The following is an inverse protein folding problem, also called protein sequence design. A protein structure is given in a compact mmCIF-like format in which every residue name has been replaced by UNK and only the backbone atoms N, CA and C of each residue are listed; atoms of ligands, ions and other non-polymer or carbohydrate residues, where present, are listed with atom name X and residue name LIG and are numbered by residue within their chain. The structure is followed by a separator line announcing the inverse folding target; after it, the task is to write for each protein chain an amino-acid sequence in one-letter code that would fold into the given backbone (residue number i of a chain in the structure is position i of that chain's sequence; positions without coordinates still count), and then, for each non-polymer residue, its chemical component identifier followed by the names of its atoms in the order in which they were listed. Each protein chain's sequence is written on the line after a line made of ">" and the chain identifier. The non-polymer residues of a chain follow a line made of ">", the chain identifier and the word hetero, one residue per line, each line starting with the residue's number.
data_IF_108402372186
#
_entry.id   IF_108402372186
#
_cell.length_a   1.000
_cell.length_b   1.000
_cell.length_c   1.000
_cell.angle_alpha   90.00
_cell.angle_beta   90.00
_cell.angle_gamma   90.00
#
_symmetry.space_group_name_H-M   'P 1'
#
loop_
_entity.id
_entity.type
_entity.pdbx_description
1 polymer ?
#
# COMPACT_ATOMS: atom_id res chain seq x y z
N UNK A 1 38.78 13.01 -25.89
CA UNK A 1 37.67 12.93 -24.36
C UNK A 1 36.32 13.34 -24.83
N UNK A 2 36.49 14.63 -26.22
CA UNK A 2 35.52 15.35 -26.44
C UNK A 2 34.18 15.01 -27.13
N UNK A 3 34.90 13.84 -28.17
CA UNK A 3 33.95 13.09 -29.44
C UNK A 3 33.05 11.92 -28.01
N UNK A 4 33.60 11.35 -27.44
CA UNK A 4 32.56 10.62 -26.52
C UNK A 4 31.75 11.11 -25.80
N UNK A 5 31.88 12.34 -25.26
CA UNK A 5 30.70 13.19 -24.88
C UNK A 5 30.17 13.41 -25.44
N UNK A 6 30.39 13.86 -27.01
CA UNK A 6 29.31 14.52 -28.28
C UNK A 6 28.16 13.38 -28.60
N UNK A 7 28.82 12.05 -28.34
CA UNK A 7 28.08 10.68 -28.77
C UNK A 7 27.50 10.32 -27.49
N UNK A 8 27.94 10.35 -26.07
CA UNK A 8 27.10 10.59 -25.18
C UNK A 8 25.65 11.21 -25.23
N UNK A 9 25.89 12.53 -25.08
CA UNK A 9 24.75 13.42 -25.30
C UNK A 9 23.66 13.08 -26.71
N UNK A 10 24.18 12.65 -27.76
CA UNK A 10 23.41 12.22 -28.76
C UNK A 10 22.63 11.35 -28.41
N UNK A 11 23.41 10.33 -28.20
CA UNK A 11 22.50 9.00 -27.66
C UNK A 11 21.36 9.13 -26.39
N UNK A 12 21.64 9.61 -25.23
CA UNK A 12 20.55 10.31 -24.32
C UNK A 12 19.73 11.04 -25.11
N UNK A 13 19.93 11.86 -26.04
CA UNK A 13 18.79 12.50 -26.64
C UNK A 13 18.16 11.80 -27.39
N UNK A 14 18.51 10.95 -28.21
CA UNK A 14 17.82 9.81 -29.25
C UNK A 14 16.97 8.36 -28.37
N UNK A 15 17.58 8.16 -27.37
CA UNK A 15 17.30 7.52 -26.54
C UNK A 15 15.52 8.18 -25.74
N UNK A 16 16.28 9.09 -25.03
CA UNK A 16 14.34 9.88 -24.31
C UNK A 16 13.42 10.05 -25.51
N UNK A 17 13.78 10.52 -26.73
CA UNK A 17 12.61 10.97 -27.92
C UNK A 17 12.07 10.00 -28.00
N UNK A 18 12.86 8.95 -28.32
CA UNK A 18 12.21 7.57 -28.72
C UNK A 18 11.39 7.28 -27.53
N UNK A 19 11.70 7.52 -26.08
CA UNK A 19 11.10 6.37 -25.19
C UNK A 19 10.14 6.76 -24.39
N UNK A 20 9.96 8.60 -24.23
CA UNK A 20 9.09 9.21 -23.92
C UNK A 20 8.24 10.34 -24.26
N UNK A 21 8.74 10.66 -25.85
CA UNK A 21 8.26 11.73 -27.00
C UNK A 21 6.69 11.29 -26.99
N UNK A 22 6.72 9.84 -27.67
CA UNK A 22 5.24 9.61 -28.25
C UNK A 22 4.39 9.47 -27.26
N UNK A 23 4.69 9.14 -25.64
CA UNK A 23 4.14 8.57 -24.68
C UNK A 23 2.89 10.31 -24.29
N UNK A 24 3.62 11.37 -24.45
CA UNK A 24 2.90 12.27 -23.87
C UNK A 24 1.44 12.29 -24.26
N UNK A 25 1.23 12.80 -25.70
CA UNK A 25 0.12 12.64 -26.23
C UNK A 25 -0.94 11.76 -26.51
N UNK A 26 -0.23 9.78 -26.21
CA UNK A 26 -0.97 8.74 -26.63
C UNK A 26 -1.43 8.61 -24.97
N UNK A 27 -0.56 8.38 -24.33
CA UNK A 27 -0.84 7.92 -22.89
C UNK A 27 -0.02 8.88 -21.69
N UNK A 28 -0.31 10.07 -21.59
CA UNK A 28 -0.27 10.78 -20.45
C UNK A 28 0.68 10.00 -19.21
N UNK A 29 -0.19 9.48 -18.10
CA UNK A 29 0.16 8.67 -17.02
C UNK A 29 1.58 7.90 -17.73
N UNK A 30 1.43 7.17 -18.84
CA UNK A 30 2.68 6.16 -19.13
C UNK A 30 4.12 7.01 -19.21
N UNK A 31 3.69 8.52 -19.85
CA UNK A 31 4.97 9.52 -19.59
C UNK A 31 5.12 9.43 -18.60
N UNK A 32 4.59 10.44 -17.70
CA UNK A 32 4.63 10.73 -16.52
C UNK A 32 5.54 9.69 -15.45
N UNK A 33 5.08 8.23 -15.51
CA UNK A 33 5.87 7.24 -14.86
C UNK A 33 7.32 7.24 -15.74
N UNK A 34 7.51 7.50 -16.80
CA UNK A 34 8.95 7.32 -17.68
C UNK A 34 9.58 7.85 -17.65
N UNK A 35 9.25 9.42 -17.11
CA UNK A 35 9.83 10.76 -16.91
C UNK A 35 10.36 10.50 -15.23
N UNK A 36 9.73 10.31 -14.20
CA UNK A 36 10.26 9.74 -13.26
C UNK A 36 11.52 8.83 -13.02
N UNK A 37 10.72 7.72 -13.81
CA UNK A 37 12.43 6.56 -13.77
C UNK A 37 13.37 6.96 -14.34
N UNK A 38 13.15 8.26 -15.32
CA UNK A 38 14.44 8.81 -15.94
C UNK A 38 15.47 10.11 -15.35
N UNK A 39 14.43 10.81 -14.12
CA UNK A 39 14.89 11.53 -13.43
C UNK A 39 15.69 11.14 -12.14
N UNK A 40 15.15 9.79 -11.59
CA UNK A 40 15.19 9.31 -10.15
C UNK A 40 14.30 9.43 -9.44
N UNK A 41 14.04 10.37 -9.58
CA UNK A 41 12.49 10.56 -8.86
C UNK A 41 11.69 9.05 -8.37
N UNK A 42 11.73 8.00 -9.14
CA UNK A 42 11.19 6.91 -8.92
C UNK A 42 12.58 6.30 -8.18
N UNK A 43 12.28 6.50 -6.93
CA UNK A 43 13.00 5.36 -6.05
C UNK A 43 12.35 4.08 -6.65
N UNK A 44 13.22 2.99 -6.89
CA UNK A 44 12.92 1.69 -6.79
C UNK A 44 12.79 1.39 -5.23
N UNK A 45 11.85 0.79 -4.97
CA UNK A 45 11.76 0.54 -3.66
C UNK A 45 13.42 -0.11 -3.02
N UNK A 46 14.35 -0.28 -2.60
CA UNK A 46 15.04 -0.97 -2.43
C UNK A 46 14.76 -2.70 -2.46
N UNK A 47 15.07 -3.24 -2.73
CA UNK A 47 14.58 -4.48 -2.93
C UNK A 47 14.86 -4.94 -1.40
N UNK A 48 13.91 -5.81 -0.94
CA UNK A 48 14.40 -6.31 0.78
C UNK A 48 15.64 -7.17 0.70
N UNK A 49 16.06 -7.72 -0.11
CA UNK A 49 17.45 -7.94 -0.39
C UNK A 49 18.75 -7.35 -0.21
N UNK A 50 18.59 -5.94 -1.13
CA UNK A 50 19.15 -4.61 -0.68
C UNK A 50 19.04 -4.41 0.74
N UNK A 51 17.51 -4.18 0.78
CA UNK A 51 17.56 -3.48 2.53
C UNK A 51 19.06 -4.01 3.66
N UNK A 52 18.73 -5.58 3.61
CA UNK A 52 18.88 -6.42 4.54
C UNK A 52 20.33 -7.01 3.89
N UNK A 53 20.90 -6.59 3.41
CA UNK A 53 22.57 -6.68 2.70
C UNK A 53 22.75 -8.40 2.69
N UNK A 54 21.47 -9.10 2.10
CA UNK A 54 21.67 -9.90 1.56
C UNK A 54 21.89 -10.60 0.16
N UNK A 55 23.16 -11.34 0.82
CA UNK A 55 23.73 -11.78 -0.44
C UNK A 55 23.39 -13.11 -1.49
N UNK A 56 23.25 -12.72 -3.02
CA UNK A 56 22.76 -12.98 -4.08
C UNK A 56 22.99 -14.87 -3.69
N UNK A 57 24.05 -14.98 -3.45
CA UNK A 57 23.93 -16.83 -3.13
C UNK A 57 23.24 -17.52 -2.12
N UNK A 58 22.52 -16.63 -1.48
CA UNK A 58 21.17 -17.09 -0.25
C UNK A 58 19.97 -17.93 -0.56
N UNK A 59 19.48 -19.10 -0.32
CA UNK A 59 18.15 -19.29 -0.83
C UNK A 59 17.18 -18.59 0.06
N UNK A 60 15.74 -18.70 -0.62
CA UNK A 60 14.78 -17.94 0.02
C UNK A 60 14.34 -18.12 1.28
N UNK A 61 14.50 -19.70 1.90
CA UNK A 61 14.52 -20.13 2.86
C UNK A 61 15.59 -19.68 4.03
N UNK A 62 16.89 -19.06 3.38
CA UNK A 62 18.02 -18.32 4.26
C UNK A 62 17.55 -17.35 4.46
N UNK A 63 16.30 -16.87 3.61
CA UNK A 63 16.27 -15.52 4.18
C UNK A 63 15.17 -15.30 5.18
N UNK A 64 14.31 -16.06 4.77
CA UNK A 64 13.62 -16.63 5.94
C UNK A 64 13.84 -16.87 7.60
N UNK A 65 14.90 -17.95 7.74
CA UNK A 65 15.26 -17.99 8.99
C UNK A 65 15.93 -16.71 9.95
N UNK A 66 16.92 -15.93 8.48
CA UNK A 66 17.48 -14.93 9.23
C UNK A 66 16.37 -13.99 9.67
N UNK A 67 15.13 -13.75 8.62
CA UNK A 67 14.38 -12.87 9.45
C UNK A 67 13.68 -13.16 10.68
N UNK A 68 13.39 -14.48 10.40
CA UNK A 68 12.75 -15.09 11.96
C UNK A 68 13.70 -15.08 13.17
N UNK A 69 15.28 -15.17 13.14
CA UNK A 69 16.11 -15.00 14.25
C UNK A 69 15.86 -13.40 14.35
N UNK A 70 16.14 -12.53 13.75
CA UNK A 70 15.83 -10.99 13.94
C UNK A 70 14.60 -11.00 14.67
N UNK A 71 13.35 -11.19 14.66
CA UNK A 71 11.99 -10.98 15.22
C UNK A 71 12.32 -11.88 16.79
N UNK A 72 12.81 -13.06 16.49
CA UNK A 72 12.97 -13.93 17.88
C UNK A 72 14.17 -12.77 19.13
N UNK A 73 15.00 -12.43 18.12
CA UNK A 73 16.20 -11.60 19.08
C UNK A 73 15.56 -10.33 19.54
N UNK A 74 15.27 -9.95 19.25
CA UNK A 74 13.96 -8.57 19.68
C UNK A 74 12.78 -9.22 20.32
N UNK A 75 12.32 -10.42 20.58
CA UNK A 75 11.35 -10.97 21.39
C UNK A 75 11.91 -11.56 22.65
N UNK A 76 13.43 -12.01 22.81
CA UNK A 76 14.28 -13.26 23.20
C UNK A 76 13.89 -12.90 25.40
N UNK A 77 14.34 -11.31 25.40
CA UNK A 77 13.83 -10.96 26.57
C UNK A 77 12.43 -10.53 27.37
N UNK A 78 11.32 -11.04 26.48
CA UNK A 78 9.93 -10.57 26.83
C UNK A 78 9.64 -12.19 27.25
N UNK A 79 8.98 -12.51 28.43
CA UNK A 79 8.58 -13.81 28.96
C UNK A 79 7.16 -13.79 28.42
N UNK A 80 7.67 -15.40 27.62
CA UNK A 80 5.68 -15.38 27.06
C UNK A 80 4.49 -15.63 27.75
N UNK A 81 3.56 -15.33 27.29
CA UNK A 81 2.29 -15.43 28.03
C UNK A 81 1.91 -16.43 28.73
N UNK A 82 1.79 -16.28 29.98
CA UNK A 82 1.06 -17.16 30.88
C UNK A 82 -0.15 -18.19 30.02
N UNK A 83 -0.20 -19.34 30.12
CA UNK A 83 -1.46 -20.08 29.78
C UNK A 83 -2.92 -19.75 29.97
N UNK A 84 -2.66 -19.12 30.84
CA UNK A 84 -4.16 -18.99 31.73
C UNK A 84 -4.46 -17.25 31.33
N UNK A 85 -3.38 -16.74 30.92
CA UNK A 85 -3.30 -15.12 30.40
C UNK A 85 -5.06 -14.95 30.21
N UNK A 86 -5.73 -14.27 31.04
CA UNK A 86 -7.11 -13.31 30.35
C UNK A 86 -6.93 -12.26 30.71
N UNK A 87 -6.63 -11.53 29.16
CA UNK A 87 -7.22 -10.11 29.12
C UNK A 87 -8.87 -9.85 29.67
N UNK A 88 -8.62 -8.87 30.67
CA UNK A 88 -10.22 -8.56 31.02
C UNK A 88 -10.82 -7.63 29.98
N UNK A 89 -11.82 -8.13 28.89
CA UNK A 89 -12.28 -7.28 28.35
C UNK A 89 -13.62 -6.02 28.68
N UNK A 90 -13.75 -6.39 30.24
CA UNK A 90 -14.67 -6.07 30.79
C UNK A 90 -14.75 -4.34 31.18
N UNK A 91 -13.72 -3.69 30.51
CA UNK A 91 -13.92 -2.20 30.47
C UNK A 91 -13.61 -1.80 28.87
N UNK A 92 -13.05 -2.60 27.94
CA UNK A 92 -13.07 -2.42 26.69
C UNK A 92 -14.74 -1.49 26.26
N UNK A 93 -14.90 -0.41 26.07
CA UNK A 93 -15.79 0.07 25.42
C UNK A 93 -15.81 -0.42 23.91
N UNK A 94 -16.95 -0.57 23.68
CA UNK A 94 -17.28 -0.93 22.09
C UNK A 94 -16.42 0.63 21.08
N UNK A 95 -15.91 0.24 20.21
CA UNK A 95 -15.29 0.87 19.15
C UNK A 95 -16.41 1.16 18.28
N UNK A 96 -16.52 2.22 18.53
CA UNK A 96 -17.78 3.43 17.82
C UNK A 96 -17.59 4.47 16.61
N UNK A 97 -17.88 4.28 15.96
CA UNK A 97 -17.51 4.91 14.29
C UNK A 97 -18.66 6.25 14.48
N UNK A 98 -18.24 7.63 13.90
CA UNK A 98 -19.36 8.54 13.15
C UNK A 98 -19.52 8.48 12.10
N UNK A 99 -20.97 9.10 11.43
CA UNK A 99 -21.29 9.22 10.42
C UNK A 99 -20.45 10.36 10.00
N UNK A 100 -19.82 11.50 10.17
CA UNK A 100 -18.87 12.47 9.89
C UNK A 100 -17.15 11.55 9.23
N UNK A 101 -17.25 10.88 10.11
CA UNK A 101 -16.17 10.05 9.82
C UNK A 101 -16.04 8.99 8.75
N UNK A 102 -17.07 8.17 8.53
CA UNK A 102 -17.86 6.94 7.30
C UNK A 102 -17.43 7.96 6.48
N UNK A 103 -18.42 9.04 6.17
CA UNK A 103 -18.85 9.46 4.92
C UNK A 103 -17.32 10.56 4.50
N UNK A 104 -16.66 10.60 5.19
CA UNK A 104 -15.46 11.15 4.75
C UNK A 104 -14.63 10.47 4.27
N UNK A 105 -14.73 9.06 4.84
CA UNK A 105 -13.76 7.86 4.45
C UNK A 105 -14.50 7.50 3.04
N UNK A 106 -15.93 7.12 3.16
CA UNK A 106 -16.33 7.09 1.36
C UNK A 106 -16.19 8.05 0.28
N UNK A 107 -16.00 9.73 1.10
CA UNK A 107 -15.51 10.80 -0.14
C UNK A 107 -13.62 10.34 -0.39
N UNK A 108 -13.15 9.84 0.77
CA UNK A 108 -11.57 9.13 -0.03
C UNK A 108 -10.96 8.54 -0.94
N UNK A 109 -12.58 7.69 -0.80
CA UNK A 109 -12.22 6.06 -2.03
C UNK A 109 -11.96 6.24 -3.42
N UNK A 110 -10.73 6.00 -3.51
CA UNK A 110 -10.80 5.81 -5.16
C UNK A 110 -11.46 4.99 -6.11
N UNK A 111 -11.51 5.98 -6.88
CA UNK A 111 -12.40 4.91 -8.17
C UNK A 111 -12.17 4.60 -9.10
N UNK A 112 -10.79 4.23 -8.92
CA UNK A 112 -9.59 4.21 -9.85
C UNK A 112 -9.59 2.53 -9.15
N UNK A 113 -9.87 2.14 -8.12
CA UNK A 113 -9.59 0.68 -7.29
C UNK A 113 -10.78 0.12 -7.93
N UNK A 114 -10.41 -1.53 -8.21
CA UNK A 114 -11.91 -2.30 -8.53
C UNK A 114 -12.85 -2.33 -7.22
N UNK A 115 -14.04 -3.03 -7.68
CA UNK A 115 -15.38 -2.67 -6.58
C UNK A 115 -15.00 -3.96 -6.16
N UNK A 116 -15.75 -4.05 -4.98
CA UNK A 116 -15.63 -5.07 -3.84
C UNK A 116 -16.38 -6.56 -4.22
N UNK A 117 -16.25 -7.59 -3.70
CA UNK A 117 -17.48 -8.48 -3.57
C UNK A 117 -18.74 -8.10 -4.05
N UNK A 118 -19.35 -7.17 -3.45
CA UNK A 118 -20.60 -6.65 -3.58
C UNK A 118 -20.70 -5.82 -5.13
N UNK A 119 -19.25 -5.84 -5.80
CA UNK A 119 -19.55 -5.27 -7.27
C UNK A 119 -20.32 -4.17 -7.56
N UNK A 120 -20.19 -3.41 -6.28
CA UNK A 120 -20.48 -2.08 -6.41
C UNK A 120 -19.20 -1.14 -6.83
N UNK A 121 -19.24 0.06 -7.67
CA UNK A 121 -18.61 0.61 -8.58
C UNK A 121 -18.29 2.05 -7.53
N UNK A 122 -17.14 1.86 -6.87
CA UNK A 122 -16.36 3.01 -6.35
C UNK A 122 -16.52 4.46 -6.15
N UNK A 123 -17.29 4.81 -7.62
CA UNK A 123 -17.76 6.20 -8.00
C UNK A 123 -19.08 6.15 -7.49
N UNK A 124 -20.27 4.96 -6.86
CA UNK A 124 -21.50 5.60 -6.50
C UNK A 124 -21.08 5.43 -4.57
N UNK A 125 -20.17 4.93 -4.41
CA UNK A 125 -19.66 5.02 -2.73
C UNK A 125 -19.29 6.14 -2.45
N UNK A 126 -18.50 7.25 -3.39
CA UNK A 126 -18.13 8.67 -3.55
C UNK A 126 -18.87 9.27 -3.80
N UNK A 127 -20.25 9.14 -4.67
CA UNK A 127 -21.04 10.29 -4.81
C UNK A 127 -21.72 10.26 -4.09
N UNK A 128 -22.70 8.62 -3.57
CA UNK A 128 -23.65 9.00 -2.62
C UNK A 128 -23.33 8.56 -1.43
N UNK A 129 -21.69 9.34 -0.60
CA UNK A 129 -21.63 8.93 0.55
C UNK A 129 -22.37 9.47 1.60
N UNK A 130 -23.14 10.86 1.29
CA UNK A 130 -23.78 11.64 2.37
C UNK A 130 -25.09 10.85 2.58
N UNK A 131 -25.49 10.30 2.05
CA UNK A 131 -26.82 8.87 1.68
C UNK A 131 -26.46 7.72 2.28
N UNK A 132 -25.36 7.24 1.66
CA UNK A 132 -24.83 5.86 2.81
C UNK A 132 -24.44 6.11 4.13
N UNK A 133 -23.43 6.96 4.62
CA UNK A 133 -22.62 7.49 5.24
C UNK A 133 -23.47 6.53 6.86
N UNK A 134 -24.78 7.09 7.17
CA UNK A 134 -25.88 7.06 8.42
C UNK A 134 -25.92 5.44 8.60
N UNK A 135 -26.38 4.70 7.12
CA UNK A 135 -26.64 3.25 7.11
C UNK A 135 -25.52 2.44 7.63
N UNK A 136 -24.59 2.78 6.49
CA UNK A 136 -23.28 2.46 7.08
C UNK A 136 -22.61 2.23 8.08
N UNK A 137 -22.97 3.42 8.87
CA UNK A 137 -22.60 3.31 10.39
C UNK A 137 -23.24 2.75 11.32
N UNK A 138 -24.54 2.69 10.99
CA UNK A 138 -25.68 1.47 11.96
C UNK A 138 -25.28 0.31 12.05
N UNK A 139 -24.38 -0.16 10.70
CA UNK A 139 -24.01 -1.47 10.07
C UNK A 139 -22.79 -1.92 11.10
N UNK A 140 -21.79 -0.76 11.09
CA UNK A 140 -20.77 -1.04 11.68
C UNK A 140 -20.64 -0.96 12.96
N UNK A 141 -21.25 -0.21 13.73
CA UNK A 141 -21.76 -0.08 14.95
C UNK A 141 -22.16 -1.51 16.09
N UNK A 142 -23.18 -1.82 15.05
CA UNK A 142 -23.55 -2.85 15.11
C UNK A 142 -22.42 -3.95 15.22
N UNK A 143 -21.79 -4.37 14.35
CA UNK A 143 -20.80 -5.24 14.31
C UNK A 143 -19.63 -5.32 15.10
N UNK A 144 -19.16 -3.88 15.26
CA UNK A 144 -18.41 -3.81 16.89
C UNK A 144 -19.13 -4.03 18.32
N UNK A 145 -20.73 -3.91 17.96
CA UNK A 145 -20.80 -4.27 19.16
C UNK A 145 -21.22 -5.90 19.39
N UNK A 146 -21.42 -6.37 18.37
CA UNK A 146 -21.38 -7.50 18.50
C UNK A 146 -20.03 -8.56 18.17
N UNK A 147 -19.32 -8.16 17.77
CA UNK A 147 -17.69 -8.86 17.36
C UNK A 147 -18.41 -9.93 16.45
N UNK A 148 -19.11 -9.99 15.61
CA UNK A 148 -19.43 -10.63 14.82
C UNK A 148 -19.83 -10.12 13.08
N UNK A 149 -19.29 -10.65 12.27
CA UNK A 149 -19.40 -10.28 10.80
C UNK A 149 -20.59 -11.25 10.08
N UNK A 150 -21.34 -10.19 9.82
CA UNK A 150 -22.71 -11.05 9.04
C UNK A 150 -22.13 -12.05 8.09
N UNK A 151 -23.03 -13.26 8.60
CA UNK A 151 -23.36 -14.54 7.42
C UNK A 151 -24.10 -14.12 6.12
#
# INVERSE_FOLDING_TARGET
>A
RNKVNRERKRCRKVYYKKKVGNLLDSKPKDWWREVKQLSGQQSTRPDLRSIIRFDVEDSDEGLGNRINEAFISVMKDFPPLPEDFNLSTDNDEPISVSETTVERLLRAISVSKASGPDELPNWVLKSFSDILAPAITDILNAFFRECKVPR
#
